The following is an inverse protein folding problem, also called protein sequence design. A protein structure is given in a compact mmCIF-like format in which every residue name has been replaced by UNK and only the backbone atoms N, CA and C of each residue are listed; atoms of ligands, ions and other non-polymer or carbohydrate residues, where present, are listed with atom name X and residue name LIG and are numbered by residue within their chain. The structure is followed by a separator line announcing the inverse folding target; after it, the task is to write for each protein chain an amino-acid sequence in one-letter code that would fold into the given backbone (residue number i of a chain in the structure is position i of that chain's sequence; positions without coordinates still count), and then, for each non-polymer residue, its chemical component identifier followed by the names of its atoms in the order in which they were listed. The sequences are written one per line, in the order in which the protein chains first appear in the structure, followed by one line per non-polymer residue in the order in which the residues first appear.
data_IF_323342421322
#
_entry.id   IF_323342421322
#
_cell.length_a   1.000
_cell.length_b   1.000
_cell.length_c   1.000
_cell.angle_alpha   90.00
_cell.angle_beta   90.00
_cell.angle_gamma   90.00
#
_symmetry.space_group_name_H-M   'P 1'
#
loop_
_entity.id
_entity.type
_entity.pdbx_description
1 polymer ?
#
# COMPACT_ATOMS: atom_id res chain seq x y z
N UNK A 1 5.18 16.48 9.89
CA UNK A 1 6.42 15.25 9.58
C UNK A 1 6.55 14.98 8.15
N UNK A 2 8.38 15.23 7.73
CA UNK A 2 8.04 14.37 6.29
C UNK A 2 8.06 13.72 5.65
N UNK A 3 7.57 13.58 4.78
CA UNK A 3 6.47 12.41 3.75
C UNK A 3 7.79 11.50 3.26
N UNK A 4 8.25 10.41 3.62
CA UNK A 4 9.03 9.63 3.10
C UNK A 4 8.73 8.47 1.77
N UNK A 5 8.90 9.26 0.69
CA UNK A 5 8.52 8.61 -0.49
C UNK A 5 9.37 7.09 -0.13
N UNK A 6 9.09 5.94 0.11
CA UNK A 6 8.86 4.90 -0.02
C UNK A 6 9.55 4.10 -0.89
N UNK A 7 11.06 3.19 -0.98
CA UNK A 7 11.59 2.84 -2.41
C UNK A 7 11.47 1.23 -2.54
N UNK A 8 10.70 0.47 -1.30
CA UNK A 8 10.11 -0.91 -1.52
C UNK A 8 9.02 -1.22 -1.01
N UNK A 9 8.08 -2.01 -1.20
CA UNK A 9 7.25 -2.68 -0.43
C UNK A 9 6.88 -2.68 0.62
N UNK A 10 8.36 -3.54 1.00
CA UNK A 10 8.21 -3.54 2.75
C UNK A 10 8.32 -2.24 3.36
N UNK A 11 9.07 -1.44 2.77
CA UNK A 11 9.27 0.37 3.51
C UNK A 11 8.25 0.43 3.63
N UNK A 12 6.97 0.61 2.53
CA UNK A 12 5.73 1.20 2.16
C UNK A 12 4.92 0.73 3.50
N UNK A 13 5.38 -0.73 3.96
CA UNK A 13 4.07 -1.49 4.62
C UNK A 13 4.96 -0.86 6.23
N UNK A 14 6.07 -0.98 6.72
CA UNK A 14 6.38 -0.69 7.62
C UNK A 14 6.34 1.16 7.96
N UNK A 15 5.73 1.83 6.79
CA UNK A 15 5.25 3.12 7.10
C UNK A 15 4.06 3.60 7.84
N UNK A 16 3.39 2.25 6.84
CA UNK A 16 1.79 2.15 7.11
C UNK A 16 1.34 1.58 8.51
N UNK A 17 2.76 0.49 8.98
CA UNK A 17 2.08 0.33 10.38
C UNK A 17 2.75 1.36 11.33
N UNK A 18 3.92 2.27 11.52
CA UNK A 18 4.05 3.46 12.27
C UNK A 18 3.12 4.39 12.18
N UNK A 19 2.19 4.58 11.21
CA UNK A 19 0.97 5.71 11.17
C UNK A 19 0.02 5.23 11.31
N UNK A 20 -0.07 3.99 11.29
CA UNK A 20 -1.21 3.28 12.47
C UNK A 20 -0.83 3.24 13.81
N UNK A 21 0.20 2.48 14.27
CA UNK A 21 0.56 3.01 15.62
C UNK A 21 0.20 4.42 16.19
N UNK A 22 0.68 5.11 15.75
CA UNK A 22 0.44 6.71 15.93
C UNK A 22 -0.68 6.58 15.95
N UNK A 23 -1.51 6.73 15.19
CA UNK A 23 -3.10 6.59 15.48
C UNK A 23 -3.93 6.03 16.15
N UNK A 24 -3.05 5.17 16.67
CA UNK A 24 -4.33 4.08 17.91
C UNK A 24 -3.57 4.98 19.07
N UNK A 25 -2.27 5.51 19.40
CA UNK A 25 -1.90 6.27 20.61
C UNK A 25 -2.87 7.40 21.28
N UNK A 26 -3.67 8.12 19.82
CA UNK A 26 -4.58 9.16 20.67
C UNK A 26 -4.02 10.35 20.74
N UNK A 27 -2.52 10.39 20.17
CA UNK A 27 -1.64 11.42 20.59
C UNK A 27 -1.79 12.47 19.83
N UNK A 28 -1.98 12.00 18.31
CA UNK A 28 -2.33 12.87 17.29
C UNK A 28 -2.99 13.45 17.16
N UNK A 29 -2.39 15.01 16.94
CA UNK A 29 -3.35 16.54 17.10
C UNK A 29 -4.45 16.21 15.50
N UNK A 30 -5.40 16.46 15.18
CA UNK A 30 -6.23 16.30 14.26
C UNK A 30 -5.40 16.89 12.90
N UNK A 31 -4.85 17.97 12.56
CA UNK A 31 -3.99 18.30 11.41
C UNK A 31 -3.13 17.38 11.42
N UNK A 32 -2.29 16.57 12.41
CA UNK A 32 -1.45 15.38 12.24
C UNK A 32 -2.06 13.97 11.87
N UNK A 33 -3.39 14.13 12.27
CA UNK A 33 -4.28 12.84 12.01
C UNK A 33 -4.79 12.74 10.56
N UNK A 34 -4.88 13.86 9.94
CA UNK A 34 -5.29 14.38 8.23
C UNK A 34 -4.34 13.97 7.59
N UNK A 35 -2.74 14.32 7.91
CA UNK A 35 -2.02 14.02 7.20
C UNK A 35 -1.48 13.09 7.15
N UNK A 36 -1.15 12.45 7.93
CA UNK A 36 -1.46 10.85 8.54
C UNK A 36 -2.31 9.52 7.85
N UNK A 37 -3.29 10.34 7.65
CA UNK A 37 -4.34 9.52 6.14
C UNK A 37 -4.09 9.93 5.01
N UNK A 38 -3.74 10.96 4.92
CA UNK A 38 -3.18 11.20 3.73
C UNK A 38 -2.38 10.54 3.05
N UNK A 39 -1.28 10.00 3.57
CA UNK A 39 0.09 9.93 3.31
C UNK A 39 -0.32 8.20 3.55
N UNK A 40 -1.34 7.84 4.51
CA UNK A 40 -1.21 6.30 4.46
C UNK A 40 -2.18 5.76 3.33
N UNK A 41 -2.76 6.78 3.05
CA UNK A 41 -3.51 6.40 1.37
C UNK A 41 -2.64 6.31 0.19
N UNK A 42 -1.39 7.57 0.18
CA UNK A 42 -0.54 7.31 -0.61
C UNK A 42 0.49 5.94 -0.76
N UNK A 43 0.42 5.71 0.48
CA UNK A 43 1.29 3.89 0.30
C UNK A 43 0.55 3.29 0.06
N UNK A 44 -0.43 3.05 0.74
CA UNK A 44 -1.67 1.86 -0.17
C UNK A 44 -1.54 1.85 -1.46
N UNK A 45 -1.83 3.22 -1.80
CA UNK A 45 -1.87 3.35 -3.64
C UNK A 45 -0.46 2.33 -4.09
N UNK A 46 0.56 3.01 -3.85
CA UNK A 46 1.89 2.52 -3.86
C UNK A 46 1.91 0.94 -3.72
N UNK A 47 1.45 0.06 -2.47
CA UNK A 47 1.51 -1.31 -2.10
C UNK A 47 0.92 -1.93 -3.93
N UNK A 48 -0.52 -1.20 -3.81
CA UNK A 48 -1.40 -1.95 -4.78
C UNK A 48 -0.51 -1.91 -6.05
N UNK A 49 -0.47 -0.82 -6.71
CA UNK A 49 0.63 -0.98 -8.03
C UNK A 49 2.16 -1.89 -7.85
N UNK A 50 2.50 -1.65 -6.76
CA UNK A 50 3.74 -2.91 -6.52
C UNK A 50 2.91 -4.27 -6.89
N UNK A 51 2.01 -4.72 -6.25
CA UNK A 51 1.02 -6.08 -6.45
C UNK A 51 1.01 -6.17 -7.89
N UNK A 52 0.05 -5.35 -8.26
CA UNK A 52 0.26 -5.34 -9.46
C UNK A 52 1.09 -5.25 -10.97
N UNK A 53 2.17 -4.73 -10.52
CA UNK A 53 3.15 -4.91 -11.01
C UNK A 53 3.88 -6.26 -11.50
N UNK A 54 3.70 -6.96 -10.24
CA UNK A 54 4.45 -8.26 -10.00
C UNK A 54 3.27 -9.41 -10.39
N UNK A 55 1.98 -9.24 -9.68
CA UNK A 55 1.09 -9.90 -11.14
C UNK A 55 1.11 -10.12 -12.80
N UNK A 56 1.47 -8.72 -12.92
CA UNK A 56 1.28 -8.70 -14.54
C UNK A 56 2.67 -9.44 -15.03
N UNK A 57 3.89 -9.02 -14.59
CA UNK A 57 5.01 -9.88 -14.60
C UNK A 57 4.70 -11.58 -14.98
N UNK A 58 3.91 -12.48 -13.53
CA UNK A 58 3.47 -13.54 -13.54
C UNK A 58 2.62 -14.41 -14.44
N UNK A 59 1.94 -13.14 -14.85
CA UNK A 59 0.60 -13.56 -16.16
C UNK A 59 1.85 -13.38 -17.37
N UNK A 60 2.40 -12.56 -17.87
CA UNK A 60 3.30 -12.80 -18.57
C UNK A 60 4.21 -14.28 -18.86
N UNK A 61 5.12 -14.59 -17.35
CA UNK A 61 5.73 -15.18 -17.56
C UNK A 61 4.57 -17.19 -17.92
N UNK A 62 3.42 -16.76 -17.57
CA UNK A 62 2.48 -18.06 -17.36
C UNK A 62 1.88 -18.24 -18.81
N UNK A 63 2.21 -17.82 -19.83
CA UNK A 63 2.10 -17.91 -21.16
C UNK A 63 2.92 -19.00 -21.82
N UNK A 64 2.56 -20.34 -20.62
CA UNK A 64 2.47 -21.84 -21.48
C UNK A 64 1.32 -22.24 -21.10
N UNK A 65 0.31 -21.76 -20.62
CA UNK A 65 -1.27 -22.13 -20.19
C UNK A 65 -1.34 -21.32 -18.74
N UNK A 66 -2.34 -20.61 -18.93
CA UNK A 66 -3.51 -20.59 -17.58
C UNK A 66 -4.34 -19.17 -17.06
N UNK A 67 -5.77 -19.76 -17.06
CA UNK A 67 -6.62 -18.88 -16.81
C UNK A 67 -6.93 -18.07 -16.01
N UNK A 68 -7.94 -16.90 -16.24
CA UNK A 68 -8.33 -14.81 -15.65
C UNK A 68 -8.22 -15.91 -13.96
N UNK A 69 -7.89 -14.86 -13.72
CA UNK A 69 -7.60 -14.98 -11.89
C UNK A 69 -8.50 -13.82 -11.73
N UNK A 70 -9.87 -13.97 -11.88
CA UNK A 70 -11.18 -12.90 -11.23
C UNK A 70 -10.55 -12.81 -10.13
N UNK A 71 -9.95 -11.09 -9.57
CA UNK A 71 -9.83 -10.89 -8.30
C UNK A 71 -11.70 -10.27 -8.51
N UNK A 72 -12.39 -10.68 -8.28
CA UNK A 72 -13.53 -10.06 -7.40
C UNK A 72 -13.51 -8.93 -6.70
N UNK A 73 -13.23 -7.70 -6.68
CA UNK A 73 -13.13 -7.47 -5.37
C UNK A 73 -15.05 -6.96 -5.11
N UNK A 74 -15.24 -7.79 -4.36
CA UNK A 74 -16.45 -7.53 -3.81
C UNK A 74 -16.55 -6.48 -3.02
N UNK A 75 -17.63 -5.73 -2.89
CA UNK A 75 -17.66 -4.46 -1.88
C UNK A 75 -17.43 -4.68 -0.86
#
# INVERSE_FOLDING_TARGET
MKKITPQSYEEAIQQLEKITESMQNNDLPLEESLAAYEYGQELVQYCQQKLAEVEQKLQILDHGELKELKLEAEE
#
